data_IF_284087386125
#
_entry.id   IF_284087386125
#
_cell.length_a   1.000
_cell.length_b   1.000
_cell.length_c   1.000
_cell.angle_alpha   90.00
_cell.angle_beta   90.00
_cell.angle_gamma   90.00
#
_symmetry.space_group_name_H-M   'P 1'
#
loop_
_entity.id
_entity.type
_entity.pdbx_description
1 polymer ?
#
# COMPACT_ATOMS: atom_id res chain seq x y z
N UNK A 1 22.78 19.77 11.90
CA UNK A 1 23.06 18.65 12.87
C UNK A 1 23.58 17.53 12.27
N UNK A 2 24.64 16.46 12.51
CA UNK A 2 25.42 15.32 11.57
C UNK A 2 24.73 14.36 11.31
N UNK A 3 24.36 13.98 10.47
CA UNK A 3 23.64 12.61 10.05
C UNK A 3 23.83 11.58 10.76
N UNK A 4 25.30 11.52 11.14
CA UNK A 4 25.46 10.27 11.96
C UNK A 4 25.59 11.07 13.73
N UNK A 5 24.86 10.67 14.34
CA UNK A 5 24.82 11.33 15.65
C UNK A 5 23.35 10.40 16.03
N UNK A 6 23.90 9.88 17.65
CA UNK A 6 22.98 9.40 18.41
C UNK A 6 21.57 10.24 18.46
N UNK A 7 21.13 10.99 18.27
CA UNK A 7 19.77 11.98 18.12
C UNK A 7 19.14 11.68 16.86
N UNK A 8 20.02 10.95 15.84
CA UNK A 8 19.13 9.93 14.31
C UNK A 8 18.96 8.89 14.83
N UNK A 9 17.24 9.23 15.01
CA UNK A 9 16.07 8.07 15.52
C UNK A 9 16.40 6.92 14.49
N UNK A 10 16.85 6.69 13.16
CA UNK A 10 17.45 6.00 11.78
C UNK A 10 18.56 5.26 12.60
N UNK A 11 19.80 5.97 12.78
CA UNK A 11 20.58 4.86 13.48
C UNK A 11 20.42 4.35 14.81
N UNK A 12 19.67 4.86 15.80
CA UNK A 12 19.12 4.42 17.37
C UNK A 12 18.33 3.24 16.43
N UNK A 13 17.62 3.05 15.49
CA UNK A 13 17.18 1.68 15.24
C UNK A 13 17.56 0.71 14.92
N UNK A 14 18.23 1.46 13.85
CA UNK A 14 19.57 0.17 13.76
C UNK A 14 20.73 -0.41 14.27
N UNK A 15 20.82 0.44 15.11
CA UNK A 15 21.51 -0.28 16.29
C UNK A 15 21.03 -0.94 17.56
N UNK A 16 19.37 -0.47 17.43
CA UNK A 16 18.79 -1.46 18.61
C UNK A 16 18.61 -2.75 17.89
N UNK A 17 18.16 -3.05 16.39
CA UNK A 17 18.40 -4.52 15.85
C UNK A 17 19.67 -5.37 15.88
N UNK A 18 20.53 -4.67 16.05
CA UNK A 18 22.17 -4.82 16.00
C UNK A 18 21.89 -6.04 17.11
N UNK A 19 21.63 -4.97 18.69
CA UNK A 19 21.69 -5.76 19.67
C UNK A 19 20.76 -6.71 19.86
N UNK A 20 19.72 -6.66 19.36
CA UNK A 20 18.19 -7.47 19.19
C UNK A 20 19.26 -8.67 19.30
N UNK A 21 19.52 -8.64 17.95
CA UNK A 21 19.75 -10.09 17.24
C UNK A 21 21.01 -10.46 17.55
N UNK A 22 22.25 -9.81 18.31
CA UNK A 22 22.88 -10.28 18.87
C UNK A 22 22.64 -10.85 20.62
N UNK A 23 21.89 -9.91 20.83
CA UNK A 23 21.12 -10.90 22.12
C UNK A 23 20.48 -11.91 21.99
N UNK A 24 19.63 -12.17 20.74
CA UNK A 24 19.22 -13.57 20.42
C UNK A 24 20.07 -14.64 20.24
N UNK A 25 21.68 -14.11 19.57
CA UNK A 25 22.27 -15.01 19.13
C UNK A 25 23.21 -15.60 20.58
N UNK A 26 23.89 -14.27 21.55
CA UNK A 26 24.05 -14.91 22.52
C UNK A 26 22.90 -15.77 23.20
N UNK A 27 22.18 -16.08 23.37
CA UNK A 27 20.71 -16.62 24.31
C UNK A 27 20.78 -17.70 23.62
N UNK A 28 20.32 -18.20 22.27
CA UNK A 28 20.34 -19.11 21.87
C UNK A 28 20.75 -19.86 20.94
N UNK A 29 22.14 -19.48 20.74
CA UNK A 29 23.59 -19.76 19.33
C UNK A 29 23.43 -19.09 18.23
N UNK A 30 24.35 -19.21 17.29
CA UNK A 30 24.43 -18.85 15.91
C UNK A 30 23.90 -19.72 15.33
N UNK A 31 22.77 -20.47 15.64
CA UNK A 31 21.69 -21.41 14.86
C UNK A 31 20.26 -20.74 14.46
N UNK A 32 20.50 -19.64 15.59
CA UNK A 32 19.14 -18.93 15.40
C UNK A 32 19.37 -18.13 14.08
N UNK A 33 20.01 -17.60 13.70
CA UNK A 33 20.58 -17.00 12.60
C UNK A 33 20.26 -17.18 11.30
N UNK A 34 19.94 -18.36 10.52
CA UNK A 34 19.29 -18.04 10.25
C UNK A 34 17.27 -18.05 9.95
N UNK A 35 17.58 -18.53 11.00
CA UNK A 35 15.93 -17.87 11.42
C UNK A 35 15.37 -16.71 11.54
N UNK A 36 16.20 -15.65 12.12
CA UNK A 36 15.82 -14.56 11.70
C UNK A 36 16.22 -13.74 10.39
N UNK A 37 16.86 -14.29 9.95
CA UNK A 37 17.38 -14.10 8.43
C UNK A 37 15.55 -14.10 7.71
N UNK A 38 15.47 -15.06 8.23
CA UNK A 38 14.34 -15.77 7.58
C UNK A 38 12.90 -14.84 7.52
N UNK A 39 12.53 -14.58 9.16
CA UNK A 39 12.04 -14.21 9.43
C UNK A 39 11.78 -12.34 9.04
N UNK A 40 13.08 -11.63 8.71
CA UNK A 40 13.20 -10.26 8.06
C UNK A 40 12.44 -10.53 7.08
N UNK A 41 13.01 -11.36 6.20
CA UNK A 41 12.78 -11.67 4.30
C UNK A 41 10.79 -12.07 4.44
N UNK A 42 10.49 -12.47 5.57
CA UNK A 42 8.95 -12.58 5.65
C UNK A 42 8.42 -11.28 6.22
N UNK A 43 9.28 -10.84 6.72
CA UNK A 43 9.10 -9.18 7.43
C UNK A 43 8.89 -8.33 5.89
N UNK A 44 9.93 -8.27 5.34
CA UNK A 44 9.99 -7.38 4.83
C UNK A 44 8.96 -7.93 3.19
N UNK A 45 8.75 -8.96 2.95
CA UNK A 45 7.70 -9.58 1.98
C UNK A 45 6.35 -9.22 2.57
N UNK A 46 5.72 -9.41 3.79
CA UNK A 46 4.38 -8.97 3.55
C UNK A 46 4.48 -7.09 3.87
N UNK A 47 5.64 -6.60 4.53
CA UNK A 47 5.31 -4.94 3.93
C UNK A 47 5.10 -4.81 2.60
N UNK A 48 5.50 -5.36 1.45
CA UNK A 48 5.91 -4.90 0.10
C UNK A 48 4.54 -5.45 -0.52
N UNK A 49 4.28 -6.50 0.21
CA UNK A 49 2.66 -6.87 -0.15
C UNK A 49 1.84 -6.09 0.23
N UNK A 50 1.23 -5.63 1.75
CA UNK A 50 0.70 -4.50 2.13
C UNK A 50 0.91 -3.14 0.92
N UNK A 51 2.06 -2.57 1.30
CA UNK A 51 2.49 -1.49 -0.10
C UNK A 51 1.98 -1.76 -1.07
N UNK A 52 2.22 -2.31 -2.05
CA UNK A 52 2.16 -2.57 -2.98
C UNK A 52 0.05 -3.00 -3.30
N UNK A 53 -0.42 -3.87 -2.63
CA UNK A 53 -1.64 -3.41 -2.54
C UNK A 53 -3.04 -2.49 -1.83
N UNK A 54 -1.84 -1.52 -1.40
CA UNK A 54 -2.35 -0.26 -0.58
C UNK A 54 -2.21 0.83 -2.00
N UNK A 55 -1.32 0.74 -2.50
CA UNK A 55 -0.95 1.53 -3.79
C UNK A 55 -1.16 1.42 -5.07
N UNK A 56 -1.90 0.05 -5.14
CA UNK A 56 -2.35 -0.48 -6.60
C UNK A 56 -2.98 0.60 -7.51
N UNK A 57 -2.53 0.52 -8.66
CA UNK A 57 -2.97 1.95 -9.65
C UNK A 57 -3.37 3.06 -9.37
N UNK A 58 -2.68 3.74 -7.87
CA UNK A 58 -3.04 5.43 -7.68
C UNK A 58 -1.81 5.93 -8.24
N UNK A 59 -2.15 6.94 -8.41
CA UNK A 59 -1.37 7.89 -8.98
C UNK A 59 -1.65 9.36 -8.66
N UNK A 60 -0.80 10.52 -8.26
CA UNK A 60 -0.99 12.13 -8.00
C UNK A 60 -1.05 12.54 -9.70
N UNK A 61 -2.40 13.29 -9.84
CA UNK A 61 -2.12 14.50 -10.73
C UNK A 61 -0.59 14.87 -10.65
N UNK A 62 -0.40 15.83 -11.87
CA UNK A 62 0.47 16.56 -12.27
C UNK A 62 0.02 17.87 -11.96
N UNK A 63 -0.20 18.92 -11.53
CA UNK A 63 -1.28 20.63 -11.90
C UNK A 63 -0.61 21.24 -12.86
N UNK A 64 -0.89 22.21 -13.58
CA UNK A 64 -0.60 23.19 -14.57
C UNK A 64 0.53 23.54 -14.13
N UNK A 65 0.78 24.03 -12.67
CA UNK A 65 2.01 24.62 -12.38
C UNK A 65 2.86 23.79 -12.12
N UNK A 66 3.07 22.49 -12.73
CA UNK A 66 4.13 21.50 -12.55
C UNK A 66 4.43 20.37 -11.38
N UNK A 67 3.65 20.96 -10.64
CA UNK A 67 3.49 20.15 -9.00
C UNK A 67 2.90 19.47 -8.98
N UNK A 68 2.96 18.57 -7.92
CA UNK A 68 2.13 17.42 -8.26
C UNK A 68 0.90 17.82 -6.93
N UNK A 69 -0.35 17.20 -7.22
CA UNK A 69 -1.54 18.04 -6.49
C UNK A 69 -1.08 17.39 -4.68
N UNK A 70 -1.30 17.55 -4.01
CA UNK A 70 -1.23 17.14 -2.55
C UNK A 70 -1.73 15.76 -1.87
N UNK A 71 -0.89 15.30 -1.19
CA UNK A 71 -1.75 13.57 -1.45
C UNK A 71 -2.85 13.63 -0.50
N UNK A 72 -3.82 12.95 -0.65
CA UNK A 72 -5.09 12.86 -0.42
C UNK A 72 -5.67 11.31 0.14
N UNK A 73 -6.73 11.08 0.54
CA UNK A 73 -7.52 9.80 1.02
C UNK A 73 -7.31 8.95 -0.39
N UNK A 74 -7.88 9.69 -1.59
CA UNK A 74 -7.94 8.89 -2.84
C UNK A 74 -6.86 8.34 -3.06
N UNK A 75 -5.81 8.38 -2.89
CA UNK A 75 -4.27 8.15 -3.09
C UNK A 75 -3.62 6.65 -2.55
N UNK A 76 -4.35 5.72 -1.91
CA UNK A 76 -4.64 4.63 -1.65
C UNK A 76 -5.61 3.91 -1.30
N UNK A 77 -5.88 2.56 -1.19
CA UNK A 77 -6.49 1.88 -0.85
C UNK A 77 -7.22 1.70 0.60
N UNK A 78 -8.21 2.26 1.35
CA UNK A 78 -8.40 1.09 2.64
C UNK A 78 -9.16 -0.18 3.17
N UNK A 79 -9.08 -0.64 3.65
CA UNK A 79 -10.26 -1.88 4.31
C UNK A 79 -10.59 -1.51 5.10
N UNK A 80 -12.36 -2.36 5.46
CA UNK A 80 -13.24 -1.87 6.52
C UNK A 80 -13.56 -3.45 7.18
N UNK A 81 -12.82 -4.00 6.91
CA UNK A 81 -12.75 -5.54 7.63
C UNK A 81 -12.27 -5.66 9.23
N UNK A 82 -13.18 -5.66 10.27
CA UNK A 82 -12.97 -5.67 11.90
C UNK A 82 -12.03 -7.02 12.04
N UNK A 83 -12.19 -8.10 11.57
CA UNK A 83 -11.68 -8.74 12.01
C UNK A 83 -9.78 -8.77 11.72
N UNK A 84 -9.28 -8.51 10.46
CA UNK A 84 -7.98 -8.18 10.01
C UNK A 84 -7.41 -6.52 10.73
N UNK A 85 -8.64 -6.05 10.96
CA UNK A 85 -8.09 -4.71 11.55
C UNK A 85 -7.22 -5.10 13.00
N UNK A 86 -8.07 -5.61 13.95
CA UNK A 86 -7.53 -5.86 15.40
C UNK A 86 -6.06 -6.59 15.15
N UNK A 87 -5.85 -7.06 14.31
CA UNK A 87 -4.72 -7.77 13.80
C UNK A 87 -3.47 -7.36 13.69
N UNK A 88 -3.55 -6.58 12.60
CA UNK A 88 -3.13 -5.41 11.60
C UNK A 88 -3.06 -3.81 12.39
N UNK A 89 -3.58 -3.88 13.64
CA UNK A 89 -3.31 -2.38 14.74
C UNK A 89 -3.86 -1.85 13.25
N UNK A 90 -5.60 -1.62 13.08
CA UNK A 90 -6.29 -0.86 12.15
C UNK A 90 -5.45 0.11 10.87
N UNK A 91 -4.68 -0.82 10.27
CA UNK A 91 -3.68 -0.37 9.12
C UNK A 91 -4.75 0.28 8.27
N UNK A 92 -6.34 -0.10 8.44
CA UNK A 92 -7.55 0.07 7.66
C UNK A 92 -7.70 1.67 7.49
N UNK A 93 -7.31 2.43 8.19
CA UNK A 93 -7.49 3.74 7.85
C UNK A 93 -5.98 5.13 7.25
N UNK A 94 -5.28 4.16 6.39
CA UNK A 94 -3.91 4.47 5.57
C UNK A 94 -4.66 5.46 4.92
N UNK A 95 -5.85 5.19 3.89
CA UNK A 95 -5.74 6.84 3.39
C UNK A 95 -5.44 8.27 4.34
N UNK A 96 -6.61 8.20 5.34
CA UNK A 96 -6.26 9.06 6.33
C UNK A 96 -4.93 9.52 7.16
N UNK A 97 -4.10 8.39 7.24
CA UNK A 97 -2.39 8.71 7.33
C UNK A 97 -1.77 8.94 6.66
N UNK A 98 -2.14 8.74 5.61
CA UNK A 98 -0.80 9.71 4.23
C UNK A 98 -1.53 10.99 4.12
N UNK A 99 -2.86 11.18 4.43
CA UNK A 99 -3.44 12.59 4.17
C UNK A 99 -2.61 13.35 4.99
N UNK A 100 -2.81 12.81 6.61
CA UNK A 100 -2.91 13.54 7.44
C UNK A 100 -1.85 12.77 8.57
N UNK A 101 -0.29 12.26 8.53
CA UNK A 101 0.90 12.05 9.19
C UNK A 101 1.09 12.37 10.52
N UNK A 102 0.36 13.48 11.38
CA UNK A 102 1.11 14.17 12.02
C UNK A 102 -0.59 13.65 13.03
N UNK A 103 -1.74 12.99 12.49
CA UNK A 103 -3.23 12.38 13.22
C UNK A 103 -2.55 11.69 14.36
N UNK A 104 -3.10 11.56 15.47
CA UNK A 104 -2.72 10.02 16.04
C UNK A 104 -3.78 9.11 15.71
N UNK A 105 -3.07 7.75 15.84
CA UNK A 105 -3.64 6.96 14.93
C UNK A 105 -5.12 6.60 15.72
N UNK A 106 -5.28 6.95 16.86
CA UNK A 106 -7.09 6.62 17.34
C UNK A 106 -7.80 7.34 16.66
N UNK A 107 -7.10 8.69 16.59
CA UNK A 107 -8.15 9.63 16.08
C UNK A 107 -8.27 10.23 14.24
N UNK A 108 -7.34 8.35 13.52
CA UNK A 108 -7.92 8.61 12.09
C UNK A 108 -8.97 8.31 11.24
N UNK A 109 -9.36 8.92 10.31
CA UNK A 109 -10.88 9.01 10.06
C UNK A 109 -10.74 7.99 8.30
N UNK A 110 -12.44 7.60 8.19
CA UNK A 110 -12.43 7.02 7.05
C UNK A 110 -12.74 8.14 6.46
N UNK A 111 -13.09 7.92 5.07
CA UNK A 111 -13.77 9.10 4.00
C UNK A 111 -13.83 8.33 3.12
N UNK A 112 -15.27 8.72 2.21
CA UNK A 112 -16.01 8.31 1.38
C UNK A 112 -14.96 8.07 -0.38
N UNK A 113 -14.43 8.88 -0.39
CA UNK A 113 -13.42 9.15 -1.58
C UNK A 113 -11.97 8.41 -1.36
N UNK A 114 -12.04 7.75 -0.68
CA UNK A 114 -10.82 7.01 -0.18
C UNK A 114 -11.56 5.41 -0.98
N UNK A 115 -10.84 4.66 -2.00
CA UNK A 115 -11.09 3.38 -2.77
C UNK A 115 -11.12 2.24 -1.52
N UNK A 116 -11.90 1.27 -1.41
CA UNK A 116 -12.01 -0.03 -0.42
C UNK A 116 -12.07 -0.81 -1.10
N UNK A 117 -10.76 -1.88 -0.72
CA UNK A 117 -10.53 -3.64 -0.95
C UNK A 117 -11.68 -4.06 -0.67
N UNK A 118 -11.81 -4.49 -2.01
CA UNK A 118 -13.33 -5.86 -1.63
C UNK A 118 -13.20 -6.74 -0.45
N UNK A 119 -11.97 -7.13 0.23
CA UNK A 119 -12.16 -7.90 1.17
C UNK A 119 -11.34 -7.42 2.28
N UNK A 120 -10.68 -8.14 3.37
CA UNK A 120 -9.56 -7.69 4.39
C UNK A 120 -8.54 -7.98 4.27
N UNK A 121 -7.36 -7.38 4.65
CA UNK A 121 -5.92 -7.46 4.21
C UNK A 121 -5.27 -9.06 4.23
N UNK A 122 -6.08 -9.80 4.80
CA UNK A 122 -5.87 -10.95 4.68
C UNK A 122 -5.93 -12.07 3.34
N UNK A 123 -7.19 -11.69 2.94
CA UNK A 123 -7.57 -12.10 1.78
C UNK A 123 -6.64 -11.78 0.30
N UNK A 124 -6.58 -10.09 0.54
CA UNK A 124 -5.96 -9.49 0.09
C UNK A 124 -4.21 -9.33 -0.43
N UNK A 125 -3.49 -9.93 0.41
CA UNK A 125 -2.35 -10.14 0.69
C UNK A 125 -2.16 -11.39 -0.34
N UNK A 126 -3.42 -12.59 -0.17
CA UNK A 126 -2.89 -13.88 -0.23
C UNK A 126 -3.06 -13.97 -2.37
N UNK A 127 -4.00 -12.84 -2.26
CA UNK A 127 -4.43 -12.31 -4.07
C UNK A 127 -3.38 -11.70 -4.79
N UNK A 128 -2.67 -10.87 -3.72
CA UNK A 128 -1.43 -10.32 -4.87
C UNK A 128 -0.40 -11.54 -4.94
N UNK A 129 -0.50 -12.81 -4.73
CA UNK A 129 0.97 -13.88 -5.24
C UNK A 129 0.32 -13.95 -6.18
N UNK A 130 -1.33 -13.73 -6.38
CA UNK A 130 -2.18 -15.02 -7.64
C UNK A 130 -1.65 -13.22 -9.00
N UNK A 131 -1.16 -12.61 -9.89
CA UNK A 131 -0.68 -11.59 -10.43
C UNK A 131 -2.43 -12.13 -11.42
N UNK A 132 -2.99 -12.85 -11.87
CA UNK A 132 -4.35 -13.29 -12.35
C UNK A 132 -5.54 -12.91 -11.61
N UNK A 133 -5.42 -13.43 -10.59
CA UNK A 133 -6.75 -13.02 -9.72
C UNK A 133 -6.17 -11.76 -8.95
N UNK A 134 -5.23 -11.26 -9.05
CA UNK A 134 -4.92 -9.59 -8.18
C UNK A 134 -5.56 -8.74 -9.81
N UNK A 135 -5.36 -9.41 -10.74
CA UNK A 135 -5.45 -8.29 -11.99
C UNK A 135 -7.19 -8.30 -12.27
N UNK A 136 -7.67 -9.54 -12.13
CA UNK A 136 -9.32 -9.72 -12.26
C UNK A 136 -10.11 -8.80 -11.39
N UNK A 137 -9.41 -8.92 -10.05
CA UNK A 137 -9.58 -8.34 -8.87
C UNK A 137 -9.75 -6.53 -9.15
N UNK A 138 -8.60 -6.45 -9.22
CA UNK A 138 -8.23 -5.05 -8.91
C UNK A 138 -8.16 -3.48 -9.87
N UNK A 139 -8.11 -4.37 -11.36
CA UNK A 139 -7.62 -3.58 -12.41
C UNK A 139 -9.74 -2.95 -12.87
N UNK A 140 -10.52 -3.86 -12.40
CA UNK A 140 -11.91 -2.51 -12.93
C UNK A 140 -12.00 -1.91 -11.81
N UNK A 141 -11.14 -2.11 -10.63
CA UNK A 141 -11.43 -1.34 -9.72
C UNK A 141 -10.75 0.13 -9.45
N UNK A 142 -9.78 0.41 -9.75
CA UNK A 142 -8.61 0.65 -10.41
C UNK A 142 -10.05 2.08 -11.34
N UNK A 143 -9.97 1.31 -12.53
CA UNK A 143 -10.88 2.05 -13.21
C UNK A 143 -12.04 2.98 -12.84
N UNK A 144 -12.96 1.78 -11.89
CA UNK A 144 -14.17 2.80 -11.71
C UNK A 144 -13.84 3.95 -10.42
N UNK A 145 -12.21 3.90 -10.05
CA UNK A 145 -11.84 4.96 -8.90
C UNK A 145 -11.68 5.96 -9.64
N UNK A 146 -11.23 5.84 -10.86
CA UNK A 146 -11.07 6.70 -12.03
C UNK A 146 -12.01 7.16 -13.04
N UNK A 147 -13.02 7.40 -12.98
CA UNK A 147 -14.51 7.20 -13.61
C UNK A 147 -14.30 6.99 -14.94
N UNK A 148 -12.90 5.51 -15.35
CA UNK A 148 -13.54 4.70 -16.30
C UNK A 148 -11.75 5.32 -17.25
N UNK A 149 -11.40 6.61 -16.84
CA UNK A 149 -10.42 7.08 -17.67
C UNK A 149 -8.95 6.49 -17.18
N UNK A 150 -8.78 5.66 -17.63
CA UNK A 150 -7.23 4.86 -17.44
C UNK A 150 -5.68 5.67 -17.64
N UNK A 151 -6.13 6.94 -18.23
CA UNK A 151 -4.81 7.45 -18.00
C UNK A 151 -4.70 8.72 -16.73
N UNK A 152 -5.68 8.58 -15.72
CA UNK A 152 -5.68 8.93 -14.50
C UNK A 152 -4.68 7.76 -13.46
N UNK A 153 -4.55 6.88 -13.89
CA UNK A 153 -4.31 5.78 -13.11
C UNK A 153 -2.57 5.69 -13.53
N UNK A 154 -1.98 4.81 -12.89
CA UNK A 154 -0.63 4.80 -12.50
C UNK A 154 -0.23 3.46 -13.65
N UNK A 155 -0.08 3.50 -14.55
CA UNK A 155 0.28 2.26 -15.35
C UNK A 155 1.58 2.02 -15.82
N UNK A 156 1.85 0.38 -15.47
CA UNK A 156 3.28 -0.03 -15.65
C UNK A 156 3.48 0.41 -17.65
N UNK A 157 4.78 0.90 -17.75
CA UNK A 157 5.73 1.33 -19.31
C UNK A 157 5.16 0.42 -20.09
N UNK A 158 5.28 -0.81 -20.05
CA UNK A 158 5.87 -2.15 -20.63
C UNK A 158 4.10 -2.25 -20.94
N UNK A 159 3.00 -2.04 -19.92
CA UNK A 159 1.88 -2.34 -20.55
C UNK A 159 0.63 -1.30 -20.82
N UNK A 160 1.19 -0.16 -21.08
CA UNK A 160 0.71 1.06 -20.82
C UNK A 160 -0.33 0.89 -21.81
N UNK A 161 0.17 0.57 -23.25
CA UNK A 161 -0.36 0.88 -24.47
C UNK A 161 -1.69 0.14 -24.56
N UNK A 162 -1.37 -1.69 -23.82
CA UNK A 162 -2.11 -2.82 -23.99
C UNK A 162 -3.48 -2.24 -22.70
N UNK A 163 -3.28 -1.52 -21.65
CA UNK A 163 -3.81 -1.38 -21.05
C UNK A 163 -5.17 -0.25 -21.23
N UNK A 164 -4.56 0.94 -22.38
CA UNK A 164 -5.24 2.09 -22.78
C UNK A 164 -6.21 1.44 -23.99
N UNK A 165 -5.35 0.50 -25.05
CA UNK A 165 -6.28 -0.40 -26.11
C UNK A 165 -6.94 -1.22 -25.33
N UNK A 166 -7.55 -1.57 -24.20
CA UNK A 166 -8.29 -2.14 -23.46
C UNK A 166 -9.25 -1.60 -22.94
N UNK A 167 -9.22 -0.43 -21.93
CA UNK A 167 -9.88 0.36 -21.34
C UNK A 167 -10.20 1.48 -21.90
N UNK A 168 -8.83 2.41 -22.85
CA UNK A 168 -9.12 3.92 -23.11
C UNK A 168 -10.52 4.26 -24.02
N UNK A 169 -11.08 3.13 -24.99
CA UNK A 169 -12.56 3.40 -25.44
C UNK A 169 -13.82 3.43 -24.10
N UNK A 170 -13.47 3.30 -22.62
CA UNK A 170 -15.10 3.32 -21.89
C UNK A 170 -14.86 4.90 -21.78
N UNK A 171 -15.47 5.75 -22.64
CA UNK A 171 -15.98 7.12 -22.45
C UNK A 171 -17.32 6.42 -21.70
N UNK A 172 -17.45 7.58 -20.75
CA UNK A 172 -18.25 7.25 -19.16
C UNK A 172 -19.73 6.93 -19.62
N UNK A 173 -20.21 6.82 -20.87
CA UNK A 173 -21.94 6.29 -21.27
C UNK A 173 -22.01 5.10 -21.13
N UNK A 174 -21.15 4.05 -21.12
CA UNK A 174 -21.35 3.06 -21.20
C UNK A 174 -21.80 2.06 -19.60
N UNK A 175 -21.39 3.45 -18.71
CA UNK A 175 -21.42 2.00 -16.99
C UNK A 175 -22.41 2.69 -16.68
N UNK A 176 -23.79 3.62 -17.00
CA UNK A 176 -25.46 3.61 -16.63
C UNK A 176 -26.37 2.62 -16.84
N UNK A 177 -25.81 1.61 -17.83
CA UNK A 177 -26.81 0.49 -18.90
C UNK A 177 -26.74 -0.83 -18.14
N UNK A 178 -26.09 -0.59 -16.53
CA UNK A 178 -25.88 -2.18 -16.40
C UNK A 178 -26.08 -2.31 -14.86
N UNK A 179 -27.22 -1.12 -14.33
CA UNK A 179 -27.88 -1.08 -13.11
C UNK A 179 -28.87 -2.06 -13.04
#
# INVERSE_FOLDING_TARGET
>A
KSPFSLRNDVINAWAFSVVLWGALTVAFGPEILPYLVLQAILGIWLLESVNFLEHYGMKRRKLESGRYERVNPSHSWNSNNIGTNVLLYHLQRHSDHHANPTRRYQALRDFKEAPVLPTGYAGMIVATWIPAVWRRVMDERVLSHYDGDVNQANLHPRMADRYRARYGSATATDLEGAA
#
